data_IF_935055999771
#
_entry.id   IF_935055999771
#
_cell.length_a   1.000
_cell.length_b   1.000
_cell.length_c   1.000
_cell.angle_alpha   90.00
_cell.angle_beta   90.00
_cell.angle_gamma   90.00
#
_symmetry.space_group_name_H-M   'P 1'
#
loop_
_entity.id
_entity.type
_entity.pdbx_description
1 polymer ?
#
# COMPACT_ATOMS: atom_id res chain seq x y z
N UNK A 1 6.10 14.02 -4.64
CA UNK A 1 6.33 12.69 -4.16
C UNK A 1 6.69 12.56 -2.84
N UNK A 2 7.28 13.52 -1.94
CA UNK A 2 8.43 13.06 -0.55
C UNK A 2 6.97 13.42 0.71
N UNK A 3 5.85 14.52 0.13
CA UNK A 3 4.74 14.38 1.33
C UNK A 3 3.45 13.46 1.13
N UNK A 4 3.96 12.72 0.07
CA UNK A 4 3.03 11.17 -0.05
C UNK A 4 2.22 10.91 1.28
N UNK A 5 2.81 10.39 2.08
CA UNK A 5 2.07 9.60 3.88
C UNK A 5 1.32 10.98 4.34
N UNK A 6 1.64 12.12 3.77
CA UNK A 6 0.74 13.52 4.31
C UNK A 6 -0.20 13.47 4.12
N UNK A 7 -0.31 13.52 2.55
CA UNK A 7 -1.92 13.44 1.49
C UNK A 7 -2.88 12.40 1.74
N UNK A 8 -1.88 11.47 2.54
CA UNK A 8 -3.21 10.31 2.81
C UNK A 8 -3.55 10.72 4.15
N UNK A 9 -3.68 11.39 5.24
CA UNK A 9 -4.46 11.96 6.20
C UNK A 9 -6.00 12.28 5.97
N UNK A 10 -6.57 12.56 5.06
CA UNK A 10 -7.88 12.53 4.94
C UNK A 10 -8.36 11.44 4.83
N UNK A 11 -7.61 10.46 4.32
CA UNK A 11 -8.17 8.97 4.18
C UNK A 11 -7.53 8.32 4.74
N UNK A 12 -6.78 8.20 5.67
CA UNK A 12 -6.37 7.69 6.57
C UNK A 12 -7.63 8.34 8.12
N UNK A 13 -8.04 9.24 8.22
CA UNK A 13 -8.81 10.04 9.39
C UNK A 13 -10.27 9.33 9.33
N UNK A 14 -10.87 9.08 7.66
CA UNK A 14 -11.97 8.34 7.44
C UNK A 14 -11.63 7.01 7.81
N UNK A 15 -10.81 6.23 7.86
CA UNK A 15 -10.86 5.13 8.39
C UNK A 15 -10.84 4.93 9.56
N UNK A 16 -9.95 5.87 10.14
CA UNK A 16 -9.87 5.58 11.65
C UNK A 16 -11.55 5.97 12.54
N UNK A 17 -12.19 6.96 11.65
CA UNK A 17 -13.50 6.89 12.14
C UNK A 17 -14.34 5.66 11.92
N UNK A 18 -14.26 5.18 10.40
CA UNK A 18 -15.02 3.92 10.35
C UNK A 18 -14.68 2.75 11.53
N UNK A 19 -13.89 2.91 11.89
CA UNK A 19 -12.84 2.12 12.65
C UNK A 19 -13.62 2.38 14.91
N UNK A 20 -13.11 3.75 14.95
CA UNK A 20 -13.92 4.38 16.34
C UNK A 20 -15.59 3.81 16.05
N UNK A 21 -16.54 4.18 15.13
CA UNK A 21 -17.85 4.05 15.09
C UNK A 21 -18.06 2.38 15.39
N UNK A 22 -17.69 1.95 14.49
CA UNK A 22 -17.71 0.23 14.52
C UNK A 22 -17.56 0.07 15.64
N UNK A 23 -16.52 0.54 16.47
CA UNK A 23 -15.88 -0.23 18.16
C UNK A 23 -17.22 0.42 18.96
N UNK A 24 -17.42 1.81 19.18
CA UNK A 24 -18.92 2.22 19.64
C UNK A 24 -20.31 1.58 19.33
N UNK A 25 -20.78 1.18 17.89
CA UNK A 25 -21.68 0.39 17.56
C UNK A 25 -21.19 -1.28 17.99
N UNK A 26 -20.22 -1.54 18.96
CA UNK A 26 -20.25 -3.03 19.19
C UNK A 26 -20.35 -4.32 18.00
N UNK A 27 -19.47 -3.75 16.43
CA UNK A 27 -19.94 -4.49 15.14
C UNK A 27 -18.80 -5.58 15.33
N UNK A 28 -18.69 -6.62 14.57
CA UNK A 28 -17.79 -7.83 14.25
C UNK A 28 -16.63 -7.01 13.90
N UNK A 29 -15.25 -7.40 14.23
CA UNK A 29 -13.91 -6.69 13.57
C UNK A 29 -14.04 -7.03 12.13
N UNK A 30 -14.86 -8.12 12.31
CA UNK A 30 -14.74 -8.32 10.48
C UNK A 30 -15.21 -7.47 9.47
N UNK A 31 -16.64 -7.10 9.63
CA UNK A 31 -17.61 -6.24 9.59
C UNK A 31 -16.78 -4.81 9.72
N UNK A 32 -16.19 -4.20 10.65
CA UNK A 32 -15.39 -3.09 10.52
C UNK A 32 -14.72 -3.28 9.63
N UNK A 33 -13.80 -4.32 9.76
CA UNK A 33 -12.39 -4.26 8.66
C UNK A 33 -13.11 -4.13 7.25
N UNK A 34 -14.26 -4.67 6.48
CA UNK A 34 -14.71 -4.88 5.48
C UNK A 34 -15.09 -3.63 5.00
N UNK A 35 -16.07 -2.64 5.87
CA UNK A 35 -16.23 -1.30 5.86
C UNK A 35 -15.08 -0.63 5.63
N UNK A 36 -14.09 -0.25 6.61
CA UNK A 36 -12.75 0.20 6.53
C UNK A 36 -12.07 0.06 4.98
N UNK A 37 -11.89 -1.29 4.55
CA UNK A 37 -11.59 -1.35 3.32
C UNK A 37 -11.81 -1.00 1.94
N UNK A 38 -13.64 -0.60 1.98
CA UNK A 38 -14.23 -0.40 1.65
C UNK A 38 -14.46 1.22 1.02
N UNK A 39 -14.41 2.20 2.75
CA UNK A 39 -13.95 3.48 2.89
C UNK A 39 -12.74 3.77 2.13
N UNK A 40 -11.25 3.18 2.50
CA UNK A 40 -10.42 2.94 1.38
C UNK A 40 -10.18 3.33 0.05
N UNK A 41 -11.05 2.34 -0.58
CA UNK A 41 -11.40 1.95 -2.03
C UNK A 41 -12.05 2.79 -2.54
N UNK A 42 -13.09 3.41 -1.96
CA UNK A 42 -13.97 4.49 -2.50
C UNK A 42 -13.12 5.90 -2.10
N UNK A 43 -12.63 6.41 -0.91
CA UNK A 43 -11.75 7.16 -0.90
C UNK A 43 -10.83 7.89 -1.93
N UNK A 44 -10.66 6.42 -2.66
CA UNK A 44 -9.27 6.68 -3.56
C UNK A 44 -10.01 6.44 -4.88
N UNK A 45 -11.36 6.82 -5.39
CA UNK A 45 -12.03 5.88 -6.35
C UNK A 45 -11.37 4.39 -6.69
N UNK A 46 -10.83 3.76 -6.47
CA UNK A 46 -10.44 2.46 -6.31
C UNK A 46 -8.99 2.61 -7.57
N UNK A 47 -8.18 3.78 -7.27
CA UNK A 47 -6.92 4.25 -8.50
C UNK A 47 -6.08 3.25 -7.90
N UNK A 48 -5.97 2.97 -6.22
CA UNK A 48 -4.79 2.09 -6.38
C UNK A 48 -4.80 0.21 -6.85
N UNK A 49 -6.49 0.05 -6.55
CA UNK A 49 -6.53 -1.56 -6.63
C UNK A 49 -6.55 -1.47 -8.44
N UNK A 50 -7.21 -0.73 -9.27
CA UNK A 50 -6.98 -0.61 -10.43
C UNK A 50 -5.17 -0.85 -11.01
N UNK A 51 -4.46 -0.10 -10.44
CA UNK A 51 -3.16 -0.38 -10.53
C UNK A 51 -2.65 -1.28 -10.25
N UNK A 52 -3.18 -1.64 -9.05
CA UNK A 52 -2.41 -3.53 -9.07
C UNK A 52 -2.65 -4.45 -9.87
N UNK A 53 -4.85 -4.54 -10.50
CA UNK A 53 -4.81 -4.88 -11.32
C UNK A 53 -4.19 -4.97 -12.43
N UNK A 54 -3.88 -3.89 -13.16
CA UNK A 54 -2.71 -3.37 -14.19
C UNK A 54 -1.89 -3.83 -14.16
N UNK A 55 -1.35 -3.60 -13.37
CA UNK A 55 0.25 -4.43 -12.77
C UNK A 55 0.67 -5.13 -12.87
N UNK A 56 -0.42 -6.42 -12.04
CA UNK A 56 -0.75 -7.57 -12.46
C UNK A 56 -0.55 -8.34 -13.95
N UNK A 57 -1.43 -7.74 -14.58
CA UNK A 57 -1.70 -8.49 -16.02
C UNK A 57 -0.82 -8.05 -16.76
N UNK A 58 -0.27 -7.01 -16.62
CA UNK A 58 1.04 -6.68 -17.40
C UNK A 58 2.46 -7.54 -17.03
N UNK A 59 2.55 -7.48 -16.12
CA UNK A 59 3.85 -8.99 -15.34
C UNK A 59 3.06 -10.20 -16.02
N UNK A 60 1.95 -10.69 -16.13
CA UNK A 60 1.67 -12.50 -16.22
C UNK A 60 1.15 -12.23 -17.53
N UNK A 61 0.53 -11.07 -18.39
CA UNK A 61 0.71 -11.25 -20.08
C UNK A 61 1.25 -10.94 -21.18
N UNK A 62 2.23 -10.01 -20.38
CA UNK A 62 3.35 -9.63 -21.13
C UNK A 62 4.76 -9.97 -22.00
N UNK A 63 4.97 -11.07 -22.40
CA UNK A 63 6.04 -11.65 -22.64
C UNK A 63 6.98 -10.66 -23.46
N UNK A 64 7.05 -9.81 -24.16
CA UNK A 64 7.54 -7.70 -24.28
C UNK A 64 7.30 -6.80 -23.94
N UNK A 65 8.42 -6.31 -23.52
CA UNK A 65 7.64 -4.72 -22.68
C UNK A 65 6.23 -4.05 -23.02
N UNK A 66 6.96 -3.97 -24.31
CA UNK A 66 5.58 -3.15 -25.53
C UNK A 66 4.23 -3.83 -25.31
N UNK A 67 4.68 -5.07 -25.42
CA UNK A 67 2.97 -5.89 -25.27
C UNK A 67 2.34 -5.86 -23.69
N UNK A 68 3.49 -5.92 -22.67
CA UNK A 68 3.35 -5.54 -21.16
C UNK A 68 2.30 -4.02 -20.58
N UNK A 69 3.22 -3.43 -21.51
CA UNK A 69 2.90 -1.84 -21.37
C UNK A 69 1.40 -1.64 -21.95
N UNK A 70 1.19 -2.30 -23.27
CA UNK A 70 -0.30 -2.35 -24.02
C UNK A 70 -1.15 -3.16 -23.42
N UNK A 71 -0.89 -3.92 -22.29
CA UNK A 71 -1.85 -4.69 -21.44
C UNK A 71 -2.37 -3.38 -20.38
N UNK A 72 -1.32 -3.14 -20.07
CA UNK A 72 -1.95 -2.14 -19.13
C UNK A 72 -2.69 -0.37 -19.23
N UNK A 73 -2.80 -0.86 -20.53
CA UNK A 73 -3.49 0.37 -21.00
C UNK A 73 -4.92 0.11 -21.94
N UNK A 74 -5.25 -1.33 -21.60
CA UNK A 74 -6.35 -1.63 -21.63
C UNK A 74 -7.94 -0.76 -20.61
N UNK A 75 -8.68 -0.74 -21.17
CA UNK A 75 -9.92 -0.55 -20.35
C UNK A 75 -10.46 -1.72 -19.73
N UNK A 76 -10.22 -2.84 -20.10
CA UNK A 76 -10.52 -4.27 -19.16
C UNK A 76 -9.71 -4.84 -18.66
N UNK A 77 -10.08 -5.42 -17.53
CA UNK A 77 -9.60 -5.77 -16.74
C UNK A 77 -8.95 -7.64 -16.97
N UNK A 78 -7.74 -8.22 -16.62
CA UNK A 78 -7.51 -9.27 -17.12
C UNK A 78 -7.33 -9.96 -15.80
N UNK A 79 -7.60 -11.85 -16.07
CA UNK A 79 -8.33 -12.36 -15.17
C UNK A 79 -7.12 -12.77 -14.20
N UNK A 80 -5.53 -12.37 -14.04
CA UNK A 80 -4.79 -12.24 -13.28
C UNK A 80 -4.90 -11.14 -12.56
N UNK A 81 -5.45 -9.94 -13.09
CA UNK A 81 -6.06 -8.59 -12.40
C UNK A 81 -6.46 -8.82 -10.93
N UNK A 82 -7.92 -9.57 -11.81
CA UNK A 82 -9.19 -10.04 -11.00
C UNK A 82 -8.60 -10.61 -10.14
N UNK A 83 -7.89 -11.64 -10.19
CA UNK A 83 -7.48 -12.70 -9.22
C UNK A 83 -6.84 -12.11 -8.00
N UNK A 84 -5.67 -10.85 -8.13
CA UNK A 84 -4.82 -10.35 -7.62
C UNK A 84 -5.81 -9.37 -6.85
N UNK A 85 -6.70 -8.49 -6.99
CA UNK A 85 -7.71 -7.86 -6.66
C UNK A 85 -8.36 -8.77 -4.95
N UNK A 86 -9.16 -9.73 -5.94
CA UNK A 86 -9.67 -10.06 -4.95
C UNK A 86 -8.86 -10.77 -3.80
N UNK A 87 -7.90 -11.60 -3.76
CA UNK A 87 -6.61 -12.32 -2.96
C UNK A 87 -6.26 -10.87 -2.03
N UNK A 88 -5.80 -9.79 -2.75
CA UNK A 88 -5.61 -9.01 -1.83
C UNK A 88 -6.48 -8.29 -0.64
N UNK A 89 -7.68 -7.65 -1.23
CA UNK A 89 -9.04 -7.36 -0.52
C UNK A 89 -9.32 -8.88 0.67
N UNK A 90 -9.45 -10.11 0.03
CA UNK A 90 -9.61 -10.86 1.25
C UNK A 90 -8.27 -10.66 2.59
N UNK A 91 -6.89 -11.10 1.85
CA UNK A 91 -6.12 -10.81 2.92
C UNK A 91 -6.29 -9.88 3.93
N UNK A 92 -6.00 -8.36 3.12
CA UNK A 92 -6.56 -7.00 3.83
C UNK A 92 -7.75 -7.01 4.79
N UNK A 93 -8.78 -7.55 4.58
CA UNK A 93 -10.06 -7.46 5.47
C UNK A 93 -9.74 -8.34 6.62
N UNK A 94 -9.21 -9.67 6.34
CA UNK A 94 -8.62 -10.55 7.31
C UNK A 94 -7.99 -10.52 8.38
N UNK A 95 -6.75 -9.36 7.78
CA UNK A 95 -5.29 -9.36 8.63
C UNK A 95 -6.10 -7.78 9.48
N UNK A 96 -6.78 -6.97 8.65
CA UNK A 96 -7.24 -5.77 9.19
C UNK A 96 -8.54 -6.08 10.59
N UNK A 97 -9.50 -6.84 10.45
CA UNK A 97 -10.10 -7.79 11.50
C UNK A 97 -9.43 -7.69 12.87
N UNK A 98 -8.13 -8.17 12.59
CA UNK A 98 -7.15 -8.37 13.33
C UNK A 98 -6.66 -7.09 14.16
N UNK A 99 -6.32 -6.11 13.70
CA UNK A 99 -5.95 -4.38 14.18
C UNK A 99 -6.75 -4.03 14.47
N UNK A 100 -8.07 -4.14 14.06
CA UNK A 100 -9.08 -3.12 14.74
C UNK A 100 -9.67 -3.87 16.04
N UNK A 101 -9.27 -4.89 16.14
CA UNK A 101 -10.03 -5.46 17.56
C UNK A 101 -8.49 -5.07 18.49
N UNK A 102 -7.49 -4.35 18.21
CA UNK A 102 -6.49 -3.94 19.25
C UNK A 102 -7.03 -3.08 19.89
N UNK A 103 -6.46 -2.61 21.40
CA UNK A 103 -6.85 -1.14 21.89
C UNK A 103 -6.10 0.25 20.97
N UNK A 104 -6.56 0.84 20.81
CA UNK A 104 -6.05 1.66 19.78
C UNK A 104 -6.37 1.14 18.23
N UNK A 105 -7.05 0.63 17.82
CA UNK A 105 -7.23 0.12 16.86
C UNK A 105 -7.48 0.91 15.62
N UNK A 106 -8.37 2.29 15.58
CA UNK A 106 -8.17 3.24 15.03
C UNK A 106 -7.52 4.14 14.54
N UNK A 107 -6.56 4.31 15.86
CA UNK A 107 -4.95 4.89 15.75
C UNK A 107 -4.32 3.86 14.83
N UNK A 108 -4.01 2.70 14.88
CA UNK A 108 -3.17 1.52 14.10
C UNK A 108 -3.70 1.32 13.01
N UNK A 109 -4.94 1.70 12.97
CA UNK A 109 -5.22 1.66 11.32
C UNK A 109 -4.76 2.67 10.58
N UNK A 110 -5.14 3.96 10.90
CA UNK A 110 -4.69 5.27 9.85
C UNK A 110 -3.14 5.12 10.23
N UNK A 111 -2.27 4.62 11.15
CA UNK A 111 -0.96 5.08 11.13
C UNK A 111 -0.36 3.78 9.77
N UNK A 112 -1.40 2.39 9.83
CA UNK A 112 -1.27 1.98 8.79
C UNK A 112 -0.79 2.08 7.00
N UNK A 113 -2.27 2.87 7.50
CA UNK A 113 -3.10 3.69 6.02
C UNK A 113 -1.67 4.91 5.47
N UNK A 114 -1.30 5.82 6.21
CA UNK A 114 -0.01 6.45 6.58
C UNK A 114 0.97 5.52 5.73
N UNK A 115 1.11 5.21 6.74
CA UNK A 115 2.60 4.07 6.63
C UNK A 115 2.63 3.72 4.98
N UNK A 116 1.45 3.19 4.80
CA UNK A 116 1.68 2.44 3.27
C UNK A 116 1.99 3.31 2.02
N UNK A 117 1.57 4.59 2.24
CA UNK A 117 2.52 5.86 1.11
C UNK A 117 3.46 6.62 1.34
N UNK A 118 4.56 5.62 2.15
CA UNK A 118 6.12 5.58 1.85
C UNK A 118 6.42 4.76 1.26
N UNK A 119 5.67 3.66 0.45
CA UNK A 119 6.25 3.12 -0.67
C UNK A 119 5.95 4.08 -1.41
N UNK A 120 5.65 4.76 -2.15
CA UNK A 120 5.61 6.01 -3.13
C UNK A 120 7.09 6.77 -2.60
N UNK A 121 7.50 6.87 -1.78
CA UNK A 121 9.16 7.28 -1.60
C UNK A 121 10.31 6.50 -1.99
N UNK A 122 9.77 4.90 -2.06
CA UNK A 122 10.80 4.03 -2.70
C UNK A 122 10.30 3.88 -3.77
N UNK A 123 9.40 4.05 -4.90
CA UNK A 123 8.55 3.76 -5.88
C UNK A 123 8.92 5.05 -6.96
N UNK A 124 9.44 6.35 -6.46
CA UNK A 124 10.00 7.45 -6.74
C UNK A 124 11.41 8.16 -6.45
N UNK A 125 12.14 7.08 -6.17
CA UNK A 125 13.42 7.27 -5.59
C UNK A 125 13.85 7.57 -6.55
N UNK A 126 15.32 8.29 -6.98
CA UNK A 126 16.10 8.59 -7.75
C UNK A 126 16.97 7.15 -7.92
N UNK A 127 17.01 7.44 -9.67
CA UNK A 127 17.45 5.99 -10.06
C UNK A 127 15.84 5.50 -10.60
N UNK A 128 15.02 5.54 -10.24
CA UNK A 128 14.22 4.93 -10.57
C UNK A 128 13.34 5.35 -12.59
N UNK A 129 13.71 4.51 -13.43
CA UNK A 129 13.11 5.14 -14.57
C UNK A 129 11.80 5.10 -14.57
N UNK A 130 11.52 6.34 -15.76
CA UNK A 130 9.53 6.06 -15.72
C UNK A 130 9.59 5.12 -16.84
N UNK A 131 8.97 4.35 -17.69
CA UNK A 131 8.41 2.70 -17.92
C UNK A 131 7.85 3.76 -19.59
N UNK A 132 7.45 4.67 -18.91
CA UNK A 132 6.49 5.91 -20.15
C UNK A 132 7.07 6.81 -20.06
N UNK A 133 6.88 7.55 -22.20
CA UNK A 133 7.34 9.42 -21.74
C UNK A 133 6.75 9.87 -21.27
N UNK A 134 4.77 9.31 -21.28
CA UNK A 134 3.97 10.82 -20.55
C UNK A 134 3.35 10.10 -19.33
N UNK A 135 2.59 10.64 -19.02
CA UNK A 135 1.75 10.13 -17.40
C UNK A 135 2.10 10.15 -16.49
N UNK A 136 1.85 9.68 -15.32
CA UNK A 136 1.94 10.05 -13.69
C UNK A 136 3.73 9.69 -13.45
N UNK A 137 3.95 8.29 -14.08
CA UNK A 137 4.81 8.00 -13.94
C UNK A 137 6.89 9.10 -14.84
N UNK A 138 5.69 9.58 -15.46
CA UNK A 138 7.06 10.19 -16.22
C UNK A 138 7.33 11.62 -15.45
N UNK A 139 6.19 12.43 -14.83
CA UNK A 139 6.50 13.50 -14.04
C UNK A 139 7.29 12.98 -12.42
N UNK A 140 6.92 11.87 -12.07
CA UNK A 140 7.30 11.75 -10.26
C UNK A 140 8.60 10.65 -9.99
N UNK A 141 8.66 9.80 -11.60
CA UNK A 141 10.33 8.85 -11.37
C UNK A 141 11.27 9.77 -11.15
N UNK A 142 12.04 8.95 -10.09
CA UNK A 142 13.28 9.84 -9.88
C UNK A 142 13.23 10.71 -8.76
N UNK A 143 12.14 11.19 -8.85
CA UNK A 143 12.00 12.75 -8.19
C UNK A 143 12.01 13.01 -6.44
N UNK A 144 11.97 11.85 -6.15
CA UNK A 144 12.71 11.61 -4.66
C UNK A 144 13.99 10.85 -4.24
N UNK A 145 14.90 12.20 -3.57
CA UNK A 145 15.92 11.99 -3.43
C UNK A 145 15.96 10.70 -2.56
N UNK A 146 17.43 9.70 -2.53
CA UNK A 146 17.15 8.39 -1.30
C UNK A 146 17.73 9.14 -0.17
N UNK A 147 18.15 10.04 0.27
CA UNK A 147 18.10 10.01 1.47
C UNK A 147 16.61 10.50 1.89
N UNK A 148 16.28 10.97 1.45
CA UNK A 148 14.47 11.75 1.38
C UNK A 148 13.70 10.35 1.93
N UNK A 149 14.03 9.03 0.97
CA UNK A 149 12.84 7.96 1.19
C UNK A 149 13.83 7.14 2.25
N UNK A 150 15.09 7.54 2.84
CA UNK A 150 15.43 6.64 3.48
C UNK A 150 14.98 7.39 4.97
N UNK A 151 14.81 8.67 5.13
CA UNK A 151 14.85 9.24 6.42
C UNK A 151 13.00 8.90 6.49
N UNK A 152 12.27 9.40 5.06
CA UNK A 152 10.52 8.83 5.82
C UNK A 152 10.45 7.10 6.22
N UNK A 153 11.48 6.68 5.80
CA UNK A 153 10.87 5.15 6.09
C UNK A 153 11.44 4.97 7.37
N UNK A 154 12.46 5.97 8.31
CA UNK A 154 12.85 5.52 9.58
C UNK A 154 11.70 6.38 10.46
N UNK A 155 10.92 7.45 9.61
CA UNK A 155 10.06 8.56 9.78
C UNK A 155 8.74 7.59 10.50
N UNK A 156 8.23 6.95 9.43
CA UNK A 156 7.30 5.61 9.36
C UNK A 156 7.69 4.16 10.46
N UNK A 157 8.72 4.08 10.24
CA UNK A 157 8.92 3.04 11.13
C UNK A 157 8.64 3.79 13.06
N UNK A 158 9.56 4.90 13.30
CA UNK A 158 9.47 5.39 14.73
C UNK A 158 7.77 5.26 15.04
N UNK A 159 7.07 6.19 13.83
CA UNK A 159 5.75 6.53 14.21
C UNK A 159 4.71 5.03 14.87
N UNK A 160 5.38 3.97 13.69
CA UNK A 160 4.65 2.94 13.63
C UNK A 160 4.78 2.16 14.92
N UNK A 161 6.05 1.69 15.41
CA UNK A 161 6.53 1.48 16.94
C UNK A 161 5.78 2.13 17.93
N UNK A 162 5.70 3.37 18.02
CA UNK A 162 4.53 4.52 19.25
C UNK A 162 3.37 3.63 18.79
N UNK A 163 2.96 3.35 17.92
CA UNK A 163 1.36 3.31 18.15
C UNK A 163 1.46 2.29 18.14
N UNK A 164 1.39 1.05 17.55
CA UNK A 164 1.97 0.21 17.99
C UNK A 164 2.16 -0.94 19.35
N UNK A 165 3.04 0.34 20.12
CA UNK A 165 3.35 -0.25 21.55
C UNK A 165 2.16 0.35 22.47
N UNK A 166 1.74 0.80 21.60
CA UNK A 166 0.17 1.84 22.35
C UNK A 166 -0.63 0.96 22.57
N UNK A 167 -0.75 0.13 21.05
CA UNK A 167 -1.86 -1.17 20.82
C UNK A 167 -1.43 -2.59 21.63
N UNK A 168 -0.46 -2.52 22.52
CA UNK A 168 -0.60 -3.49 22.93
C UNK A 168 0.94 -4.65 21.88
N UNK A 169 1.74 -4.19 21.28
CA UNK A 169 2.50 -4.97 20.15
C UNK A 169 3.90 -4.87 20.93
N UNK A 170 4.55 -5.88 20.63
CA UNK A 170 6.36 -5.46 20.37
C UNK A 170 6.97 -4.21 20.17
N UNK A 171 7.58 -2.94 20.94
CA UNK A 171 8.41 -2.31 20.22
C UNK A 171 8.90 -2.38 18.74
N UNK A 172 8.84 -3.52 18.78
CA UNK A 172 10.33 -3.99 17.59
C UNK A 172 9.26 -3.88 16.29
N UNK A 173 7.65 -3.88 16.68
CA UNK A 173 6.68 -3.87 15.61
C UNK A 173 6.78 -3.12 14.59
N UNK A 174 7.06 -2.15 14.81
CA UNK A 174 6.76 -0.97 13.87
C UNK A 174 8.34 -0.92 12.98
N UNK A 175 9.21 -1.38 13.25
CA UNK A 175 10.56 -1.36 12.49
C UNK A 175 10.54 -2.20 11.57
N UNK A 176 9.96 -3.33 12.40
CA UNK A 176 10.13 -5.09 11.02
C UNK A 176 9.32 -4.56 10.28
N UNK A 177 7.68 -4.06 10.51
CA UNK A 177 6.79 -4.60 9.55
C UNK A 177 7.47 -3.36 8.38
N UNK A 178 7.81 -2.11 8.81
CA UNK A 178 8.19 -1.18 7.94
C UNK A 178 9.56 -1.73 6.64
N UNK A 179 10.40 -2.35 7.44
CA UNK A 179 11.38 -3.10 6.91
C UNK A 179 10.78 -4.06 5.34
N UNK A 180 10.51 -5.21 6.19
CA UNK A 180 9.64 -6.13 5.62
C UNK A 180 8.35 -5.51 4.37
N UNK A 181 7.81 -4.40 4.39
CA UNK A 181 6.99 -3.56 3.50
C UNK A 181 8.13 -3.01 2.17
N UNK A 182 8.98 -2.73 2.73
CA UNK A 182 9.93 -1.75 2.29
C UNK A 182 10.80 -2.98 1.18
N UNK A 183 10.73 -4.43 1.70
CA UNK A 183 11.16 -5.15 0.71
C UNK A 183 10.37 -5.79 -0.31
N UNK A 184 9.30 -6.14 0.14
CA UNK A 184 8.21 -6.62 -0.84
C UNK A 184 7.89 -5.38 -1.75
N UNK A 185 7.92 -4.16 -1.37
CA UNK A 185 7.99 -3.35 -2.64
C UNK A 185 8.81 -3.42 -3.66
N UNK A 186 10.32 -3.49 -3.09
CA UNK A 186 11.81 -3.07 -3.75
C UNK A 186 11.54 -4.44 -4.78
N UNK A 187 10.98 -5.85 -4.11
CA UNK A 187 11.49 -6.96 -5.13
C UNK A 187 9.70 -6.61 -6.38
N UNK A 188 8.60 -6.05 -5.87
CA UNK A 188 7.55 -5.54 -6.63
C UNK A 188 8.56 -4.77 -8.13
N UNK A 189 8.95 -3.69 -7.66
CA UNK A 189 9.93 -2.24 -8.31
C UNK A 189 10.66 -3.44 -9.18
N UNK A 190 11.47 -4.04 -8.49
CA UNK A 190 12.70 -4.74 -9.26
C UNK A 190 11.93 -5.51 -10.62
N UNK A 191 10.95 -6.36 -10.02
CA UNK A 191 10.21 -7.01 -11.42
C UNK A 191 9.60 -6.00 -12.44
N UNK A 192 8.98 -4.94 -11.82
CA UNK A 192 8.41 -4.03 -13.29
C UNK A 192 9.57 -3.17 -13.99
N UNK A 193 10.67 -2.71 -13.18
CA UNK A 193 11.80 -2.22 -13.91
C UNK A 193 12.16 -3.32 -14.81
N UNK A 194 12.53 -4.96 -14.75
CA UNK A 194 12.64 -6.12 -15.65
C UNK A 194 11.74 -6.00 -16.71
N UNK A 195 10.43 -5.72 -16.40
CA UNK A 195 9.12 -6.21 -17.57
C UNK A 195 8.81 -5.06 -18.13
N UNK A 196 8.46 -3.37 -17.63
CA UNK A 196 8.39 -2.57 -18.25
C UNK A 196 9.45 -1.78 -18.49
N UNK A 197 10.86 -2.02 -17.71
CA UNK A 197 11.65 -0.96 -17.95
C UNK A 197 11.99 0.35 -16.93
N UNK A 198 10.39 0.62 -15.77
CA UNK A 198 10.30 1.50 -15.06
C UNK A 198 9.26 1.24 -14.67
N UNK A 199 8.37 2.61 -14.11
CA UNK A 199 7.85 2.73 -12.96
C UNK A 199 6.43 3.51 -13.63
N UNK A 200 4.82 3.21 -13.75
CA UNK A 200 3.86 4.05 -13.68
C UNK A 200 3.04 3.98 -12.89
N UNK A 201 2.01 4.87 -13.05
CA UNK A 201 0.86 5.29 -12.19
C UNK A 201 0.47 4.02 -11.45
N UNK A 202 -0.04 3.35 -12.26
CA UNK A 202 -0.21 1.95 -11.83
C UNK A 202 0.61 1.31 -10.95
N UNK A 203 2.00 1.00 -11.46
CA UNK A 203 3.02 0.71 -10.25
C UNK A 203 3.22 1.16 -8.78
N UNK A 204 2.31 2.80 -9.04
CA UNK A 204 2.52 3.49 -7.64
C UNK A 204 1.53 3.00 -6.59
N UNK A 205 0.44 2.57 -7.32
CA UNK A 205 -0.92 1.94 -7.19
C UNK A 205 -0.74 0.68 -6.29
N UNK A 206 -0.38 -0.51 -7.27
CA UNK A 206 0.09 -1.22 -7.15
C UNK A 206 1.25 -1.65 -5.78
N UNK A 207 2.24 -0.58 -5.66
CA UNK A 207 2.94 -0.35 -4.18
C UNK A 207 2.53 0.24 -3.17
N UNK A 208 1.97 0.78 -3.49
CA UNK A 208 1.05 1.27 -1.87
C UNK A 208 0.18 0.28 -1.54
N UNK A 209 -1.03 -0.99 -2.39
CA UNK A 209 -1.27 -1.47 -1.86
C UNK A 209 -0.94 -2.58 -1.54
N UNK A 210 0.59 -3.34 -1.69
CA UNK A 210 1.21 -4.25 -1.52
C UNK A 210 2.25 -3.83 -0.20
N UNK A 211 2.35 -2.59 0.48
CA UNK A 211 2.79 -2.38 1.36
C UNK A 211 1.55 -2.44 2.43
N UNK A 212 0.18 -1.43 2.01
CA UNK A 212 -0.73 -1.59 2.76
C UNK A 212 -1.14 -3.31 3.52
N UNK A 213 -0.85 -3.95 2.38
CA UNK A 213 -1.42 -5.35 3.17
C UNK A 213 -0.15 -6.00 3.84
N UNK A 214 0.98 -6.04 3.59
CA UNK A 214 2.19 -6.62 3.93
C UNK A 214 2.78 -6.19 5.79
N UNK A 215 2.35 -4.53 5.60
CA UNK A 215 1.74 -3.96 6.89
C UNK A 215 1.06 -4.62 8.00
N UNK A 216 -0.35 -4.31 7.21
CA UNK A 216 -1.28 -5.58 7.69
C UNK A 216 -1.06 -6.49 8.54
N UNK A 217 -0.70 -7.32 7.71
CA UNK A 217 -0.38 -9.14 7.70
C UNK A 217 0.48 -8.98 8.88
N UNK A 218 1.41 -8.58 8.63
CA UNK A 218 2.85 -8.39 9.89
C UNK A 218 2.22 -8.11 10.69
N UNK A 219 1.34 -7.21 11.24
CA UNK A 219 0.44 -6.52 12.43
C UNK A 219 -0.27 -7.48 13.32
N UNK A 220 -1.11 -8.12 12.27
CA UNK A 220 -2.04 -8.97 12.36
C UNK A 220 -1.56 -10.26 13.22
N UNK A 221 -0.19 -10.84 12.85
CA UNK A 221 0.21 -12.36 13.47
C UNK A 221 0.31 -11.96 14.53
N UNK A 222 0.56 -10.66 15.48
CA UNK A 222 1.07 -10.52 17.19
C UNK A 222 1.89 -10.98 17.81
N UNK A 223 3.10 -11.72 17.38
CA UNK A 223 4.21 -12.29 17.10
C UNK A 223 5.53 -11.22 17.50
N UNK A 224 5.03 -10.12 17.26
CA UNK A 224 6.50 -9.11 16.96
C UNK A 224 6.07 -7.90 18.56
#
# INVERSE_FOLDING_TARGET
>A
MSLSPVAALPVAMAAAVVVALGDLAVLPPLVVAALTVAVLAGGTRAMHLDGLADTVDGIGGGWTRERALEIMRRSDVGPMGVAAVVLILLVQVAALSAVVARPWGWLLTAAVVVASRAALLLTCRSGMPSARPSGLGAVVAGSVPIWVAGLGGVVVAALLTLVAAASGLSPWSGAVVVVLAGVAVGLLLRTCRRVFGGVTGDVMGASTEVAFTVLLVVLASGRW
#
